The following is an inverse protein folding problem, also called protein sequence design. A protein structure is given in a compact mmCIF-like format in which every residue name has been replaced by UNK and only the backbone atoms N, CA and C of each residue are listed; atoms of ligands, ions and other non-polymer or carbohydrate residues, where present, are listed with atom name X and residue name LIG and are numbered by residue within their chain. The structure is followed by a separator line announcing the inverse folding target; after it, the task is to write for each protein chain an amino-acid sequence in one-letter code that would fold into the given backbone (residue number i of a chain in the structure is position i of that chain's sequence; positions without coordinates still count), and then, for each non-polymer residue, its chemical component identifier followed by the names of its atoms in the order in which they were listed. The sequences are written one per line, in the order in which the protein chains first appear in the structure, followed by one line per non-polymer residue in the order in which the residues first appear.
data_IF_658175755718
#
_entry.id   IF_658175755718
#
_cell.length_a   1.000
_cell.length_b   1.000
_cell.length_c   1.000
_cell.angle_alpha   90.00
_cell.angle_beta   90.00
_cell.angle_gamma   90.00
#
_symmetry.space_group_name_H-M   'P 1'
#
loop_
_entity.id
_entity.type
_entity.pdbx_description
1 polymer ?
#
# COMPACT_ATOMS: atom_id res chain seq x y z
N UNK A 1 39.66 7.58 -50.51
CA UNK A 1 40.83 6.65 -49.49
C UNK A 1 39.88 7.56 -47.92
N UNK A 2 38.69 7.23 -47.26
CA UNK A 2 38.68 5.78 -47.30
C UNK A 2 37.02 5.76 -46.42
N UNK A 3 35.81 5.42 -46.94
CA UNK A 3 34.85 5.69 -46.25
C UNK A 3 34.91 4.33 -44.91
N UNK A 4 34.94 4.82 -43.97
CA UNK A 4 34.53 3.50 -42.60
C UNK A 4 33.31 3.63 -42.62
N UNK A 5 32.87 2.82 -43.04
CA UNK A 5 31.82 1.88 -42.49
C UNK A 5 32.02 1.55 -41.41
N UNK A 6 31.40 2.20 -39.91
CA UNK A 6 30.94 1.62 -38.67
C UNK A 6 29.47 0.91 -38.56
N UNK A 7 29.36 -0.10 -39.84
CA UNK A 7 28.12 -1.09 -39.09
C UNK A 7 28.20 -1.66 -37.65
N UNK A 8 27.34 -1.52 -37.13
CA UNK A 8 26.46 -2.73 -36.43
C UNK A 8 27.18 -2.75 -34.79
N UNK A 9 26.09 -2.08 -34.24
CA UNK A 9 25.61 -2.75 -33.02
C UNK A 9 24.29 -1.91 -32.57
N UNK A 10 23.42 -1.99 -33.33
CA UNK A 10 21.96 -1.68 -32.78
C UNK A 10 21.52 -2.88 -32.00
N UNK A 11 22.04 -2.77 -31.21
CA UNK A 11 21.39 -4.06 -29.96
C UNK A 11 19.80 -3.82 -29.88
N UNK A 12 19.09 -4.27 -30.42
CA UNK A 12 17.76 -4.80 -31.01
C UNK A 12 17.67 -5.41 -29.30
N UNK A 13 17.91 -5.61 -28.49
CA UNK A 13 17.19 -6.19 -27.25
C UNK A 13 16.24 -5.44 -26.90
N UNK A 14 15.43 -5.10 -27.86
CA UNK A 14 13.40 -5.44 -27.46
C UNK A 14 13.33 -6.20 -27.46
N UNK A 15 14.12 -7.82 -26.38
CA UNK A 15 13.25 -8.77 -26.18
C UNK A 15 12.12 -7.76 -25.02
N UNK A 16 10.72 -7.78 -25.91
CA UNK A 16 9.53 -7.60 -25.17
C UNK A 16 9.28 -8.64 -24.13
N UNK A 17 10.09 -8.88 -22.79
CA UNK A 17 9.75 -9.52 -21.70
C UNK A 17 8.17 -8.88 -21.18
N UNK A 18 7.55 -9.65 -20.62
CA UNK A 18 6.58 -8.44 -20.21
C UNK A 18 6.97 -8.75 -18.90
N UNK A 19 7.33 -6.92 -18.94
CA UNK A 19 7.54 -7.12 -17.23
C UNK A 19 6.18 -7.65 -16.35
N UNK A 20 6.97 -8.11 -15.43
CA UNK A 20 5.77 -8.50 -14.08
C UNK A 20 5.38 -7.32 -13.87
N UNK A 21 4.25 -6.85 -13.52
CA UNK A 21 3.40 -5.65 -13.00
C UNK A 21 3.86 -5.82 -11.84
N UNK A 22 5.30 -4.62 -11.63
CA UNK A 22 5.75 -4.84 -10.10
C UNK A 22 5.18 -3.19 -9.98
N UNK A 23 4.36 -2.83 -8.41
CA UNK A 23 4.34 -1.99 -7.59
C UNK A 23 5.76 -1.17 -7.32
N UNK A 24 6.44 -0.46 -8.24
CA UNK A 24 7.82 0.37 -7.55
C UNK A 24 7.62 0.86 -6.48
N UNK A 25 6.35 1.82 -5.77
CA UNK A 25 5.72 2.13 -4.92
C UNK A 25 6.39 1.38 -3.21
N UNK A 26 6.38 0.15 -3.52
CA UNK A 26 6.69 -0.73 -2.26
C UNK A 26 8.20 -1.13 -2.36
N UNK A 27 8.97 -0.94 -3.26
CA UNK A 27 10.08 -1.26 -2.88
C UNK A 27 11.39 -0.62 -2.01
N UNK A 28 10.92 0.66 -1.88
CA UNK A 28 11.48 1.03 -0.70
C UNK A 28 11.66 0.60 0.62
N UNK A 29 9.98 -0.04 0.93
CA UNK A 29 10.01 -0.59 2.37
C UNK A 29 10.45 -2.16 2.28
N UNK A 30 10.29 -2.98 1.21
CA UNK A 30 11.00 -4.06 1.03
C UNK A 30 12.42 -3.93 0.56
N UNK A 31 13.13 -3.25 0.51
CA UNK A 31 14.40 -2.89 0.44
C UNK A 31 15.19 -2.59 1.75
N UNK A 32 14.40 -1.79 2.82
CA UNK A 32 14.76 -1.75 4.08
C UNK A 32 14.72 -2.95 4.57
N UNK A 33 13.65 -3.54 4.47
CA UNK A 33 13.27 -5.04 5.21
C UNK A 33 14.85 -6.30 4.85
N UNK A 34 15.07 -5.72 3.32
CA UNK A 34 15.80 -6.46 3.03
C UNK A 34 17.34 -6.13 3.71
N UNK A 35 17.78 -5.30 3.85
CA UNK A 35 18.73 -4.51 4.02
C UNK A 35 19.34 -5.28 5.34
N UNK A 36 18.22 -5.12 6.03
CA UNK A 36 18.18 -5.25 7.56
C UNK A 36 18.51 -6.94 7.83
N UNK A 37 17.76 -7.66 7.12
CA UNK A 37 18.09 -8.75 6.73
C UNK A 37 19.39 -9.75 6.73
N UNK A 38 19.93 -8.94 5.61
CA UNK A 38 21.21 -9.18 5.41
C UNK A 38 22.64 -8.97 5.75
N UNK A 39 21.88 -7.48 7.02
CA UNK A 39 23.26 -7.44 8.03
C UNK A 39 23.34 -8.29 8.94
N UNK A 40 22.08 -9.11 9.15
CA UNK A 40 21.86 -9.96 10.23
C UNK A 40 22.47 -11.47 9.68
N UNK A 41 21.96 -11.76 8.43
CA UNK A 41 22.53 -12.74 8.13
C UNK A 41 24.54 -13.03 7.73
N UNK A 42 25.04 -11.85 7.32
CA UNK A 42 25.61 -11.17 7.51
C UNK A 42 26.67 -11.22 8.92
N UNK A 43 26.29 -11.29 10.22
CA UNK A 43 26.78 -11.15 11.67
C UNK A 43 26.82 -12.61 11.83
N UNK A 44 25.37 -12.83 11.72
CA UNK A 44 25.24 -14.61 12.05
C UNK A 44 26.07 -15.41 11.01
N UNK A 45 26.24 -15.43 9.75
CA UNK A 45 27.05 -16.45 8.76
C UNK A 45 29.09 -16.09 9.71
N UNK A 46 29.28 -14.47 9.69
CA UNK A 46 30.71 -14.33 10.45
C UNK A 46 31.03 -14.89 11.71
N UNK A 47 30.05 -14.87 12.81
CA UNK A 47 29.92 -15.71 14.13
C UNK A 47 29.88 -17.26 13.66
N UNK A 48 29.03 -17.73 12.95
CA UNK A 48 29.35 -19.07 12.46
C UNK A 48 30.72 -19.60 11.67
N UNK A 49 31.15 -18.94 10.77
CA UNK A 49 32.57 -19.03 10.64
C UNK A 49 33.96 -19.27 11.68
N UNK A 50 33.64 -18.02 12.75
CA UNK A 50 34.89 -18.08 13.66
C UNK A 50 34.54 -19.34 14.47
N UNK A 51 33.24 -19.71 15.11
CA UNK A 51 33.29 -20.53 15.47
C UNK A 51 33.78 -21.94 14.82
N UNK A 52 32.93 -22.34 13.74
CA UNK A 52 33.43 -23.67 12.76
C UNK A 52 35.22 -23.46 12.82
N UNK A 53 36.00 -22.31 12.72
CA UNK A 53 37.60 -22.09 12.37
C UNK A 53 37.83 -22.88 13.96
N UNK A 54 37.32 -22.14 14.95
CA UNK A 54 38.04 -22.53 16.15
C UNK A 54 37.71 -23.59 16.62
N UNK A 55 36.69 -24.62 16.58
CA UNK A 55 36.47 -26.11 16.59
C UNK A 55 37.25 -26.46 16.22
N UNK A 56 37.41 -26.06 14.13
CA UNK A 56 38.07 -27.26 13.62
C UNK A 56 39.20 -27.36 14.17
N UNK A 57 40.21 -25.84 14.58
CA UNK A 57 41.29 -26.06 15.00
C UNK A 57 42.03 -26.91 16.34
N UNK A 58 40.46 -27.08 17.12
CA UNK A 58 40.91 -27.59 18.58
C UNK A 58 40.83 -28.95 17.95
N UNK A 59 39.94 -29.31 17.08
CA UNK A 59 39.85 -30.96 16.59
C UNK A 59 41.04 -31.35 15.87
N UNK A 60 41.86 -30.69 15.23
CA UNK A 60 42.82 -31.11 14.80
C UNK A 60 43.93 -30.82 15.29
N UNK A 61 44.01 -30.24 16.59
CA UNK A 61 45.17 -30.13 17.03
C UNK A 61 45.07 -31.56 18.03
N UNK A 62 43.83 -31.89 18.81
CA UNK A 62 43.49 -33.32 19.20
C UNK A 62 43.80 -34.21 18.48
N UNK A 63 43.35 -34.27 17.62
CA UNK A 63 43.97 -35.36 16.10
C UNK A 63 45.28 -35.72 16.32
N UNK A 64 45.83 -34.71 16.05
CA UNK A 64 47.41 -34.62 16.20
C UNK A 64 48.23 -34.88 17.49
N UNK A 65 47.18 -34.68 18.64
CA UNK A 65 48.00 -35.13 19.95
C UNK A 65 48.72 -34.19 20.66
N UNK A 66 48.20 -32.77 19.83
CA UNK A 66 49.00 -31.56 20.23
C UNK A 66 48.27 -30.57 21.49
N UNK A 67 49.02 -29.76 22.33
CA UNK A 67 48.29 -29.21 23.16
C UNK A 67 47.93 -27.95 22.71
N UNK A 68 46.75 -27.68 22.69
CA UNK A 68 46.28 -26.25 22.25
C UNK A 68 46.50 -25.32 23.01
N UNK A 69 47.98 -24.42 23.49
CA UNK A 69 47.92 -23.54 24.22
C UNK A 69 47.25 -22.17 24.26
N UNK A 70 46.30 -21.35 24.92
CA UNK A 70 45.61 -20.63 25.07
C UNK A 70 46.66 -18.93 25.07
N UNK A 71 47.58 -18.51 25.04
CA UNK A 71 48.45 -17.67 24.45
C UNK A 71 48.08 -16.35 24.09
N UNK A 72 46.61 -16.10 24.66
CA UNK A 72 45.81 -15.03 24.57
C UNK A 72 46.07 -14.49 26.26
N UNK A 73 46.81 -13.34 25.82
CA UNK A 73 46.84 -12.08 27.16
C UNK A 73 45.37 -11.59 27.78
N UNK A 74 45.55 -11.55 28.94
CA UNK A 74 44.36 -11.30 30.14
C UNK A 74 43.16 -10.29 28.86
N UNK A 75 44.52 -8.96 28.50
CA UNK A 75 43.60 -7.85 27.54
C UNK A 75 42.95 -8.67 26.77
N UNK A 76 43.41 -9.24 26.07
CA UNK A 76 43.00 -9.67 24.92
C UNK A 76 41.43 -10.45 24.88
N UNK A 77 41.99 -11.75 26.06
CA UNK A 77 40.37 -12.33 26.21
C UNK A 77 39.27 -11.31 26.83
N UNK A 78 40.10 -10.31 27.65
CA UNK A 78 38.83 -9.18 28.04
C UNK A 78 37.58 -8.61 26.88
N UNK A 79 39.21 -7.97 25.98
CA UNK A 79 38.70 -7.23 24.75
C UNK A 79 37.91 -8.33 23.60
N UNK A 80 37.93 -9.68 23.31
CA UNK A 80 37.07 -10.23 22.58
C UNK A 80 35.94 -10.64 23.22
N UNK A 81 35.53 -10.70 24.33
CA UNK A 81 34.51 -11.13 25.64
C UNK A 81 33.80 -9.15 24.80
N UNK A 82 34.05 -8.24 25.23
CA UNK A 82 33.63 -7.19 25.06
C UNK A 82 32.91 -6.61 23.51
N UNK A 83 33.79 -7.47 22.69
CA UNK A 83 33.21 -7.34 21.14
C UNK A 83 32.42 -8.76 20.91
N UNK A 84 32.39 -9.81 21.65
CA UNK A 84 31.31 -10.22 21.48
C UNK A 84 30.11 -10.25 22.06
N UNK A 85 29.85 -9.08 23.04
CA UNK A 85 28.65 -8.82 23.34
C UNK A 85 28.32 -7.16 22.68
N UNK A 86 29.19 -6.38 22.14
CA UNK A 86 28.97 -5.53 20.86
C UNK A 86 27.88 -6.52 20.28
N UNK A 87 28.52 -7.18 19.96
CA UNK A 87 28.19 -7.37 18.13
C UNK A 87 26.62 -8.90 18.80
N UNK A 88 26.46 -9.33 19.74
CA UNK A 88 25.51 -9.65 20.52
C UNK A 88 24.55 -8.50 20.07
N UNK A 89 24.56 -7.51 21.18
CA UNK A 89 23.91 -6.51 21.31
C UNK A 89 23.26 -5.70 19.82
N UNK A 90 24.23 -6.02 18.96
CA UNK A 90 23.66 -4.94 17.72
C UNK A 90 23.06 -6.21 16.84
N UNK A 91 23.16 -7.16 17.06
CA UNK A 91 22.57 -8.46 16.04
C UNK A 91 21.03 -8.16 17.03
N UNK A 92 20.85 -8.57 18.33
CA UNK A 92 19.53 -8.42 18.87
C UNK A 92 18.71 -6.82 18.21
N UNK A 93 19.51 -6.15 18.59
CA UNK A 93 18.85 -4.79 17.91
C UNK A 93 18.39 -4.48 16.70
N UNK A 94 18.69 -4.83 15.28
CA UNK A 94 18.85 -5.46 14.40
C UNK A 94 17.79 -6.29 13.88
N UNK A 95 17.51 -7.09 14.91
CA UNK A 95 16.38 -8.01 14.92
C UNK A 95 14.86 -7.49 15.64
N UNK A 96 15.30 -7.25 16.67
CA UNK A 96 14.12 -5.85 17.08
C UNK A 96 13.43 -5.09 15.99
N UNK A 97 14.46 -4.43 15.13
CA UNK A 97 14.31 -3.23 14.20
C UNK A 97 13.32 -4.11 13.19
N UNK A 98 13.89 -5.72 12.67
CA UNK A 98 13.54 -5.69 11.61
C UNK A 98 11.54 -6.64 12.16
N UNK A 99 12.12 -7.09 13.20
CA UNK A 99 10.43 -7.57 13.61
C UNK A 99 9.63 -6.34 13.87
N UNK A 100 10.04 -5.14 13.82
CA UNK A 100 8.98 -3.97 14.40
C UNK A 100 8.55 -3.37 12.78
N UNK A 101 9.46 -3.64 11.84
CA UNK A 101 9.16 -3.38 10.31
C UNK A 101 8.19 -4.64 9.91
N UNK A 102 8.39 -6.70 10.22
CA UNK A 102 7.59 -6.90 10.10
C UNK A 102 6.21 -7.04 10.31
N UNK A 103 6.31 -6.73 11.56
CA UNK A 103 4.83 -6.34 12.30
C UNK A 103 3.62 -5.67 11.90
N UNK A 104 4.27 -4.78 11.08
CA UNK A 104 3.46 -3.51 10.18
C UNK A 104 3.44 -4.00 8.64
N UNK A 105 1.84 -3.64 8.28
CA UNK A 105 2.32 -4.37 6.51
C UNK A 105 2.76 -3.13 5.45
N UNK A 106 3.25 -3.51 4.45
CA UNK A 106 4.10 -2.78 3.34
C UNK A 106 3.20 -1.66 3.28
N UNK A 107 3.64 -0.80 3.20
CA UNK A 107 3.38 0.82 2.51
C UNK A 107 3.17 1.67 1.18
N UNK A 108 3.15 1.92 0.62
CA UNK A 108 3.86 2.33 -0.66
C UNK A 108 3.92 3.60 -0.52
N UNK A 109 5.14 3.91 -1.02
CA UNK A 109 6.13 5.64 -0.81
C UNK A 109 4.91 6.50 -0.85
N UNK A 110 4.03 6.10 -2.00
CA UNK A 110 2.95 7.41 -2.35
C UNK A 110 1.54 7.46 -1.48
N UNK A 111 1.71 6.83 -0.29
CA UNK A 111 0.67 6.58 0.51
C UNK A 111 0.22 7.79 1.58
N UNK A 112 -1.16 8.05 1.12
CA UNK A 112 -1.49 9.14 1.78
C UNK A 112 -2.57 8.45 3.04
N UNK A 113 -1.90 9.31 4.18
CA UNK A 113 -2.71 9.16 5.65
C UNK A 113 -4.08 10.12 5.40
N UNK A 114 -4.52 10.56 4.91
CA UNK A 114 -5.17 11.61 4.64
C UNK A 114 -6.60 11.03 3.80
N UNK A 115 -6.20 10.05 3.05
CA UNK A 115 -7.34 9.48 2.09
C UNK A 115 -7.55 7.86 2.44
N UNK A 116 -8.67 7.59 2.65
CA UNK A 116 -8.82 5.79 3.08
C UNK A 116 -8.94 4.95 2.17
N UNK A 117 -9.22 5.44 0.64
CA UNK A 117 -9.41 4.52 -0.56
C UNK A 117 -7.68 4.12 -0.72
N UNK A 118 -6.85 5.11 -0.54
CA UNK A 118 -5.00 4.60 -0.64
C UNK A 118 -4.39 3.73 0.42
N UNK A 119 -4.90 3.70 1.52
CA UNK A 119 -4.40 3.15 2.74
C UNK A 119 -4.73 1.56 2.99
N UNK A 120 -5.69 0.75 1.97
CA UNK A 120 -5.96 -0.06 2.71
C UNK A 120 -6.56 0.14 3.89
N UNK A 121 -7.84 -1.16 4.16
CA UNK A 121 -8.06 -0.58 5.75
C UNK A 121 -7.66 -0.41 6.81
N UNK A 122 -7.47 0.52 7.70
CA UNK A 122 -6.44 0.73 8.54
C UNK A 122 -6.99 0.08 9.92
N UNK A 123 -6.13 -0.56 10.68
CA UNK A 123 -6.63 -1.62 11.51
C UNK A 123 -7.93 -1.45 12.69
N UNK A 124 -7.74 0.00 13.17
CA UNK A 124 -8.99 0.98 14.00
C UNK A 124 -10.33 0.67 13.19
N UNK A 125 -10.26 1.09 11.74
CA UNK A 125 -11.30 1.09 10.70
C UNK A 125 -11.86 -0.22 11.04
N UNK A 126 -10.71 -1.75 10.28
CA UNK A 126 -11.26 -2.79 10.71
C UNK A 126 -12.04 -3.30 11.91
N UNK A 127 -11.96 -2.75 13.02
CA UNK A 127 -11.82 -3.13 14.55
C UNK A 127 -13.80 -2.17 14.06
N UNK A 128 -13.98 -1.35 13.60
CA UNK A 128 -14.99 -0.77 13.85
C UNK A 128 -16.07 -1.15 12.36
N UNK A 129 -15.42 -1.73 11.70
CA UNK A 129 -16.06 -2.53 10.58
C UNK A 129 -16.52 -3.85 11.48
N UNK A 130 -16.08 -4.59 11.89
CA UNK A 130 -15.83 -5.74 12.55
C UNK A 130 -17.04 -5.62 13.65
N UNK A 131 -16.86 -4.62 14.64
CA UNK A 131 -17.72 -4.16 15.53
C UNK A 131 -19.09 -3.71 15.24
N UNK A 132 -19.64 -3.36 13.82
CA UNK A 132 -20.82 -2.97 12.98
C UNK A 132 -20.97 -4.28 12.22
N UNK A 133 -20.11 -5.07 12.12
CA UNK A 133 -20.99 -6.53 11.19
C UNK A 133 -21.75 -7.43 12.62
N UNK A 134 -20.86 -7.19 14.06
CA UNK A 134 -21.29 -7.70 15.12
C UNK A 134 -22.66 -7.07 15.34
N UNK A 135 -23.01 -5.74 15.51
CA UNK A 135 -24.02 -5.40 15.68
C UNK A 135 -25.30 -5.67 14.96
N UNK A 136 -25.08 -5.91 14.26
CA UNK A 136 -25.96 -6.17 13.01
C UNK A 136 -26.65 -7.54 12.93
N UNK A 137 -25.55 -8.38 13.62
CA UNK A 137 -26.08 -9.78 13.56
C UNK A 137 -27.05 -9.67 15.37
N UNK A 138 -27.41 -9.29 15.87
CA UNK A 138 -27.83 -8.84 17.32
C UNK A 138 -29.32 -8.02 16.78
N UNK A 139 -29.33 -7.53 15.91
CA UNK A 139 -30.68 -6.86 15.74
C UNK A 139 -31.37 -7.54 14.65
N UNK A 140 -31.78 -9.00 14.72
CA UNK A 140 -32.06 -9.45 13.24
C UNK A 140 -33.54 -10.31 13.39
N UNK A 141 -34.58 -10.95 14.38
CA UNK A 141 -35.49 -11.46 14.53
C UNK A 141 -36.68 -10.02 13.93
N UNK A 142 -36.83 -10.15 12.49
CA UNK A 142 -38.45 -9.57 11.98
C UNK A 142 -38.09 -9.61 10.74
N UNK A 143 -38.91 -10.43 10.16
CA UNK A 143 -39.04 -11.50 8.68
C UNK A 143 -39.51 -10.81 7.52
N UNK A 144 -38.73 -10.13 6.73
CA UNK A 144 -39.12 -8.98 5.54
C UNK A 144 -37.98 -8.24 4.90
N UNK A 145 -36.80 -8.52 5.03
CA UNK A 145 -35.90 -7.84 4.77
C UNK A 145 -34.15 -8.56 3.81
N UNK A 146 -34.35 -9.69 3.94
CA UNK A 146 -33.82 -10.74 3.10
C UNK A 146 -33.60 -10.45 1.38
N UNK A 147 -34.17 -9.49 0.92
CA UNK A 147 -33.87 -9.38 -0.40
C UNK A 147 -32.77 -8.17 -0.13
N UNK A 148 -33.06 -7.23 0.55
CA UNK A 148 -31.93 -6.04 0.50
C UNK A 148 -30.75 -6.30 1.07
N UNK A 149 -30.75 -7.09 1.97
CA UNK A 149 -29.61 -7.83 2.44
C UNK A 149 -28.33 -8.57 1.67
N UNK A 150 -28.01 -8.91 0.58
CA UNK A 150 -27.49 -9.28 -0.41
C UNK A 150 -26.83 -8.00 -1.41
N UNK A 151 -27.33 -6.38 -1.53
CA UNK A 151 -26.94 -5.73 -2.32
C UNK A 151 -26.08 -5.20 -1.73
N UNK A 152 -25.58 -4.41 -2.63
CA UNK A 152 -24.38 -3.51 -3.01
C UNK A 152 -24.66 -2.36 -3.03
N UNK A 153 -24.24 -1.17 -2.23
CA UNK A 153 -24.35 0.09 -2.87
C UNK A 153 -23.72 0.85 -3.94
N UNK A 154 -23.60 1.15 -5.47
CA UNK A 154 -23.31 2.20 -5.65
C UNK A 154 -23.93 3.23 -6.04
N UNK A 155 -23.62 4.80 -5.39
CA UNK A 155 -24.03 5.40 -5.72
C UNK A 155 -25.20 5.97 -4.68
N UNK A 156 -26.38 6.03 -5.36
CA UNK A 156 -27.48 6.67 -4.64
C UNK A 156 -28.69 4.92 -5.00
N UNK A 157 -27.91 4.11 -5.77
CA UNK A 157 -28.60 2.42 -6.15
C UNK A 157 -28.23 1.48 -5.24
N UNK A 158 -28.92 0.84 -4.88
CA UNK A 158 -28.75 -0.90 -3.81
C UNK A 158 -28.90 -1.72 -5.25
N UNK A 159 -27.83 -2.80 -5.72
CA UNK A 159 -27.72 -3.18 -7.02
C UNK A 159 -27.12 -4.53 -6.34
N UNK A 160 -27.53 -5.85 -7.10
CA UNK A 160 -26.78 -6.68 -6.33
C UNK A 160 -25.23 -7.36 -6.41
N UNK A 161 -24.20 -7.77 -6.22
CA UNK A 161 -22.76 -7.63 -6.53
C UNK A 161 -22.74 -8.23 -7.57
N UNK A 162 -23.20 -9.31 -8.22
CA UNK A 162 -22.95 -9.92 -9.74
C UNK A 162 -23.53 -8.96 -10.43
N UNK A 163 -24.69 -8.62 -10.51
CA UNK A 163 -24.52 -7.75 -11.19
C UNK A 163 -24.00 -6.20 -11.58
N UNK A 164 -23.91 -5.83 -10.48
CA UNK A 164 -22.07 -5.11 -10.22
C UNK A 164 -21.31 -4.82 -11.16
N UNK A 165 -20.57 -6.44 -10.89
CA UNK A 165 -19.59 -6.63 -11.83
C UNK A 165 -19.71 -7.28 -12.96
N UNK A 166 -20.70 -7.67 -13.21
CA UNK A 166 -21.21 -7.96 -14.37
C UNK A 166 -21.30 -6.17 -15.41
N UNK A 167 -21.87 -5.53 -14.83
CA UNK A 167 -21.95 -4.01 -14.96
C UNK A 167 -21.04 -2.77 -14.70
N UNK A 168 -20.09 -3.42 -14.42
CA UNK A 168 -18.67 -2.72 -14.32
C UNK A 168 -17.43 -3.36 -15.10
N UNK A 169 -17.52 -4.53 -15.51
CA UNK A 169 -16.52 -5.44 -16.13
C UNK A 169 -16.82 -5.15 -17.59
N UNK A 170 -17.85 -4.42 -18.35
CA UNK A 170 -17.66 -3.67 -19.34
C UNK A 170 -16.81 -2.98 -19.45
N UNK A 171 -15.52 -3.01 -20.21
CA UNK A 171 -14.43 -2.12 -20.14
C UNK A 171 -15.08 -1.10 -21.00
N UNK A 172 -14.86 0.19 -20.82
CA UNK A 172 -15.47 1.28 -21.18
C UNK A 172 -14.28 1.63 -21.95
N UNK A 173 -14.51 1.08 -23.24
CA UNK A 173 -14.11 2.05 -24.35
C UNK A 173 -14.51 3.33 -24.32
N UNK A 174 -13.43 3.76 -23.67
CA UNK A 174 -14.30 5.98 -23.48
C UNK A 174 -13.46 6.25 -25.06
N UNK A 175 -14.80 6.29 -25.37
CA UNK A 175 -14.98 7.35 -26.58
C UNK A 175 -14.73 8.75 -25.71
N UNK A 176 -14.24 9.67 -26.17
CA UNK A 176 -13.90 11.12 -25.38
C UNK A 176 -14.48 11.93 -26.31
N UNK A 177 -15.61 11.85 -26.91
CA UNK A 177 -16.35 12.45 -27.85
C UNK A 177 -17.67 12.24 -27.22
N UNK A 178 -18.27 11.40 -26.34
CA UNK A 178 -19.41 11.30 -25.67
C UNK A 178 -19.44 11.91 -24.62
N UNK A 179 -18.10 12.00 -23.49
CA UNK A 179 -18.32 12.25 -22.24
C UNK A 179 -18.46 14.11 -22.37
N UNK A 180 -17.79 15.00 -23.82
CA UNK A 180 -17.76 16.36 -24.23
C UNK A 180 -19.15 16.51 -23.91
N UNK A 181 -20.34 15.86 -24.62
CA UNK A 181 -21.71 15.83 -24.78
C UNK A 181 -22.62 15.72 -23.47
N UNK A 182 -22.11 14.71 -22.72
CA UNK A 182 -22.67 14.77 -20.90
C UNK A 182 -22.42 15.67 -20.20
N UNK A 183 -21.46 16.35 -20.43
CA UNK A 183 -20.81 17.58 -19.74
C UNK A 183 -21.84 18.73 -19.94
N UNK A 184 -21.93 19.18 -21.54
CA UNK A 184 -22.45 20.33 -21.64
C UNK A 184 -24.02 19.88 -21.25
N UNK A 185 -24.60 18.59 -21.68
CA UNK A 185 -26.02 18.63 -21.22
C UNK A 185 -26.02 18.76 -19.49
N UNK A 186 -25.13 18.78 -18.50
CA UNK A 186 -25.35 18.93 -17.64
C UNK A 186 -25.61 20.70 -17.07
N UNK A 187 -24.22 21.07 -17.77
CA UNK A 187 -24.04 22.49 -17.60
C UNK A 187 -25.24 23.17 -18.46
N UNK A 188 -26.02 22.78 -19.22
CA UNK A 188 -27.15 23.57 -19.63
C UNK A 188 -28.02 23.05 -18.60
N UNK A 189 -28.49 21.80 -18.22
CA UNK A 189 -29.66 21.75 -17.37
C UNK A 189 -29.00 22.65 -15.63
N UNK A 190 -28.10 23.11 -15.12
CA UNK A 190 -28.16 23.83 -14.48
C UNK A 190 -28.26 25.70 -14.51
N UNK A 191 -27.57 25.94 -16.08
CA UNK A 191 -28.29 27.32 -16.26
C UNK A 191 -29.67 27.34 -16.24
N UNK A 192 -30.42 26.23 -17.10
CA UNK A 192 -32.05 26.42 -16.94
C UNK A 192 -32.72 26.96 -15.41
N UNK A 193 -32.06 25.79 -14.65
CA UNK A 193 -32.79 25.86 -13.44
C UNK A 193 -32.20 27.20 -12.83
N UNK A 194 -30.78 28.00 -12.68
CA UNK A 194 -30.77 29.18 -12.58
C UNK A 194 -31.82 30.22 -13.15
N UNK A 195 -32.00 30.47 -14.04
CA UNK A 195 -32.85 30.82 -14.78
C UNK A 195 -34.15 31.16 -14.71
N UNK A 196 -34.51 29.90 -14.35
CA UNK A 196 -36.01 29.57 -13.58
C UNK A 196 -35.80 29.86 -12.38
N UNK A 197 -35.14 29.60 -11.61
CA UNK A 197 -35.10 30.69 -10.36
C UNK A 197 -34.76 32.36 -10.14
N UNK A 198 -34.20 33.05 -11.20
CA UNK A 198 -34.55 34.13 -11.36
C UNK A 198 -35.84 34.56 -11.78
N UNK A 199 -36.24 33.82 -12.56
CA UNK A 199 -38.21 34.40 -13.29
C UNK A 199 -39.02 34.38 -11.86
N UNK A 200 -38.52 32.91 -11.17
CA UNK A 200 -39.72 33.13 -9.95
C UNK A 200 -39.34 34.21 -8.96
N UNK A 201 -38.04 34.77 -8.83
CA UNK A 201 -37.98 36.14 -7.70
C UNK A 201 -38.24 37.69 -8.43
N UNK A 202 -38.32 37.32 -9.81
CA UNK A 202 -38.79 38.54 -10.40
C UNK A 202 -40.10 38.26 -10.53
N UNK A 203 -40.88 37.84 -10.73
CA UNK A 203 -42.56 37.54 -10.53
C UNK A 203 -42.76 37.50 -9.24
N UNK A 204 -42.47 37.77 -7.93
CA UNK A 204 -42.60 37.78 -6.57
C UNK A 204 -42.42 38.93 -6.16
N UNK A 205 -41.15 39.67 -6.53
CA UNK A 205 -40.93 40.93 -7.22
C UNK A 205 -41.88 41.73 -7.81
N UNK A 206 -42.91 41.52 -8.66
CA UNK A 206 -43.78 42.36 -9.69
C UNK A 206 -44.83 41.82 -8.25
N UNK A 207 -45.24 41.16 -7.78
CA UNK A 207 -46.61 40.39 -7.02
C UNK A 207 -46.45 41.61 -6.13
N UNK A 208 -45.31 41.61 -5.60
CA UNK A 208 -45.06 42.68 -4.81
C UNK A 208 -45.06 44.10 -4.71
N UNK A 209 -45.37 44.52 -6.17
CA UNK A 209 -45.62 45.87 -6.66
C UNK A 209 -46.71 46.25 -7.07
N UNK A 210 -47.56 45.15 -6.92
CA UNK A 210 -49.32 45.40 -7.09
C UNK A 210 -49.41 46.17 -5.80
N UNK A 211 -49.60 47.52 -6.09
CA UNK A 211 -50.38 48.39 -5.09
C UNK A 211 -52.27 47.60 -4.45
N UNK A 212 -52.11 47.34 -3.12
CA UNK A 212 -53.47 47.09 -2.48
C UNK A 212 -54.39 48.31 -2.94
N UNK A 213 -54.71 48.07 -3.88
CA UNK A 213 -56.27 49.01 -3.64
C UNK A 213 -56.60 49.10 -2.43
N UNK A 214 -56.47 50.96 -2.60
CA UNK A 214 -57.92 51.07 -1.00
C UNK A 214 -59.13 50.65 -1.42
N UNK A 215 -59.79 49.97 -0.31
CA UNK A 215 -61.10 50.02 -0.58
C UNK A 215 -61.38 49.92 0.60
N UNK A 216 -62.77 51.16 0.31
CA UNK A 216 -63.33 51.59 1.37
C UNK A 216 -63.60 51.04 2.79
#
# INVERSE_FOLDING_TARGET
MGHMFLFGFHLSLQESFQRFPLEESYMPEVMKRLSLARQIDNITRKESQEKAKKTWFEQNAETLELTVDNYDSEEERANNHKQKKITSMQLKKLQQELNSLLSRPLQPKSFSHRYLGGAGVSPGLQQQFEELARQRLGNGINLGDYKRRKMVVIGQDCVEPLQALRNAGHEVHVDLKEKTGKRKVIDNLKRKRKEEKKRLRNQRRKQKKMPQGFNE
#
